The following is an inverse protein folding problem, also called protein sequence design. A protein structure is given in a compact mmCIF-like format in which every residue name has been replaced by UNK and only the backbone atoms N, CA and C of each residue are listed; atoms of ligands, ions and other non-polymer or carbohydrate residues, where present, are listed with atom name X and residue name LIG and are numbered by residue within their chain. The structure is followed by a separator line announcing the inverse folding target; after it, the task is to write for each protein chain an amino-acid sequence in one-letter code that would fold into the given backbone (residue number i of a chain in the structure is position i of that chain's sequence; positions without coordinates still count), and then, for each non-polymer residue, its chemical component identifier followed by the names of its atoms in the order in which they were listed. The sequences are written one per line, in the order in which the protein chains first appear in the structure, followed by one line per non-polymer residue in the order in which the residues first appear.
data_IF_892078963787
#
_entry.id   IF_892078963787
#
_cell.length_a   1.000
_cell.length_b   1.000
_cell.length_c   1.000
_cell.angle_alpha   90.00
_cell.angle_beta   90.00
_cell.angle_gamma   90.00
#
_symmetry.space_group_name_H-M   'P 1'
#
loop_
_entity.id
_entity.type
_entity.pdbx_description
1 polymer ?
#
# COMPACT_ATOMS: atom_id res chain seq x y z
N UNK A 1 -9.23 7.39 -18.04
CA UNK A 1 -8.48 6.72 -17.16
C UNK A 1 -7.88 5.66 -17.34
N UNK A 2 -6.74 6.05 -17.24
CA UNK A 2 -5.29 5.08 -17.07
C UNK A 2 -4.98 4.26 -15.57
N UNK A 3 -5.19 3.10 -15.65
CA UNK A 3 -4.97 2.34 -14.24
C UNK A 3 -4.00 1.22 -14.37
N UNK A 4 -3.33 1.74 -13.54
CA UNK A 4 -1.87 0.64 -13.27
C UNK A 4 -2.40 -0.93 -12.38
N UNK A 5 -2.38 -1.90 -12.76
CA UNK A 5 -2.36 -3.09 -11.91
C UNK A 5 -1.25 -4.04 -11.23
N UNK A 6 -1.23 -4.01 -10.11
CA UNK A 6 -0.19 -4.51 -8.94
C UNK A 6 -0.41 -5.67 -8.69
N UNK A 7 -0.64 -6.65 -9.22
CA UNK A 7 -0.80 -7.92 -8.51
C UNK A 7 0.14 -8.47 -7.41
N UNK A 8 -0.24 -9.32 -6.44
CA UNK A 8 0.59 -9.78 -5.40
C UNK A 8 1.48 -11.24 -6.02
N UNK A 9 2.68 -10.98 -6.52
CA UNK A 9 3.38 -11.85 -6.66
C UNK A 9 3.16 -13.40 -6.48
N UNK A 10 2.84 -13.16 -4.35
CA UNK A 10 2.65 -14.62 -3.62
C UNK A 10 1.63 -15.09 -3.44
N UNK A 11 0.85 -14.91 -4.75
CA UNK A 11 -0.33 -15.10 -4.41
C UNK A 11 -1.07 -15.65 -6.16
N UNK A 12 -0.89 -16.97 -6.47
CA UNK A 12 -1.44 -17.81 -7.79
C UNK A 12 -2.42 -17.32 -7.97
N UNK A 13 -3.76 -16.86 -7.50
CA UNK A 13 -5.28 -16.03 -7.92
C UNK A 13 -4.84 -14.92 -8.48
N UNK A 14 -3.93 -14.38 -7.59
CA UNK A 14 -3.67 -12.59 -8.00
C UNK A 14 -3.52 -12.22 -9.60
N UNK A 15 -3.11 -13.52 -10.60
CA UNK A 15 -2.76 -13.09 -11.96
C UNK A 15 -4.30 -13.28 -12.75
N UNK A 16 -4.88 -14.48 -12.20
CA UNK A 16 -6.27 -14.59 -12.86
C UNK A 16 -7.04 -13.60 -13.00
N UNK A 17 -7.36 -12.97 -10.92
CA UNK A 17 -8.37 -11.71 -11.07
C UNK A 17 -7.43 -10.47 -11.52
N UNK A 18 -6.32 -10.54 -11.82
CA UNK A 18 -5.92 -9.19 -12.38
C UNK A 18 -6.31 -9.14 -14.10
N UNK A 19 -6.04 -10.24 -14.73
CA UNK A 19 -6.76 -10.27 -15.99
C UNK A 19 -8.22 -10.09 -16.30
N UNK A 20 -8.85 -10.68 -15.28
CA UNK A 20 -10.33 -10.32 -14.80
C UNK A 20 -10.50 -8.54 -14.97
N UNK A 21 -9.94 -8.05 -13.89
CA UNK A 21 -9.71 -6.69 -13.89
C UNK A 21 -9.44 -5.77 -15.02
N UNK A 22 -8.33 -6.30 -15.57
CA UNK A 22 -8.09 -5.81 -16.60
C UNK A 22 -9.16 -5.59 -17.97
N UNK A 23 -9.86 -7.01 -18.15
CA UNK A 23 -11.12 -7.01 -19.16
C UNK A 23 -12.07 -6.18 -18.54
N UNK A 24 -12.77 -6.14 -17.23
CA UNK A 24 -13.33 -4.77 -16.66
C UNK A 24 -13.21 -3.98 -17.18
N UNK A 25 -12.23 -3.21 -16.87
CA UNK A 25 -11.89 -2.22 -17.01
C UNK A 25 -11.63 -1.33 -18.35
N UNK A 26 -10.93 -2.24 -19.32
CA UNK A 26 -10.83 -1.92 -20.90
C UNK A 26 -12.24 -1.98 -21.25
N UNK A 27 -13.29 -3.33 -20.90
CA UNK A 27 -14.99 -2.85 -21.60
C UNK A 27 -15.55 -1.41 -21.42
N UNK A 28 -14.76 -0.83 -19.76
CA UNK A 28 -15.47 0.89 -19.85
C UNK A 28 -14.68 1.64 -20.38
N UNK A 29 -14.14 1.54 -21.13
CA UNK A 29 -13.07 2.92 -21.34
C UNK A 29 -11.70 3.04 -20.90
N UNK A 30 -11.36 2.16 -19.97
CA UNK A 30 -9.98 2.59 -19.19
C UNK A 30 -8.84 1.94 -20.15
N UNK A 31 -7.40 2.43 -20.18
CA UNK A 31 -6.57 1.95 -20.47
C UNK A 31 -6.11 1.06 -19.22
N UNK A 32 -4.88 0.16 -19.43
CA UNK A 32 -4.66 -0.71 -18.46
C UNK A 32 -2.98 -0.71 -18.54
N UNK A 33 -2.12 -0.57 -17.41
CA UNK A 33 -0.62 -1.29 -17.53
C UNK A 33 -0.50 -1.88 -16.23
N UNK A 34 0.65 -2.52 -16.89
CA UNK A 34 1.22 -3.70 -16.21
C UNK A 34 2.71 -3.49 -15.78
N UNK A 35 3.25 -3.65 -15.03
CA UNK A 35 4.68 -4.00 -15.44
C UNK A 35 5.38 -5.12 -15.90
N UNK A 36 6.59 -4.93 -17.35
CA UNK A 36 6.73 -5.34 -17.90
C UNK A 36 7.13 -6.78 -17.57
N UNK A 37 7.40 -6.82 -16.16
CA UNK A 37 8.15 -8.24 -15.58
C UNK A 37 6.91 -9.48 -15.49
N UNK A 38 5.66 -8.72 -15.25
CA UNK A 38 4.34 -9.34 -15.06
C UNK A 38 3.93 -10.35 -16.75
N UNK A 39 4.37 -9.87 -18.01
CA UNK A 39 4.25 -10.02 -19.45
C UNK A 39 3.58 -11.65 -19.30
N UNK A 40 5.30 -12.14 -18.67
CA UNK A 40 4.89 -13.81 -18.65
C UNK A 40 4.12 -14.20 -17.93
N UNK A 41 3.54 -13.99 -16.96
CA UNK A 41 2.67 -14.16 -15.86
C UNK A 41 1.09 -14.08 -15.78
N UNK A 42 1.14 -12.73 -16.62
CA UNK A 42 -0.18 -12.02 -16.73
C UNK A 42 -0.31 -11.51 -17.78
N UNK A 43 -0.45 -12.12 -19.24
CA UNK A 43 0.06 -11.50 -20.35
C UNK A 43 -1.80 -11.60 -20.70
N UNK A 44 -2.05 -9.86 -21.16
CA UNK A 44 -3.70 -9.90 -21.84
C UNK A 44 -3.60 -9.02 -22.87
N UNK A 45 -4.52 -9.25 -23.59
CA UNK A 45 -4.73 -8.05 -24.97
C UNK A 45 -5.15 -6.88 -24.52
N UNK A 46 -4.80 -6.00 -25.16
CA UNK A 46 -4.91 -4.80 -24.74
C UNK A 46 -3.98 -3.79 -23.25
N UNK A 47 -3.24 -4.57 -23.26
CA UNK A 47 -2.46 -4.41 -21.31
C UNK A 47 -1.25 -3.88 -22.25
N UNK A 48 -1.07 -2.58 -21.41
CA UNK A 48 0.49 -1.65 -21.82
C UNK A 48 1.36 -2.45 -20.94
N UNK A 49 1.83 -2.99 -21.07
CA UNK A 49 3.60 -3.48 -20.20
C UNK A 49 5.06 -2.04 -20.33
N UNK A 50 5.07 -1.46 -19.25
CA UNK A 50 5.89 -1.10 -18.99
C UNK A 50 6.93 -1.60 -17.27
N UNK A 51 8.02 -0.51 -17.67
CA UNK A 51 8.64 -0.32 -16.62
C UNK A 51 7.83 0.36 -15.32
N UNK A 52 8.18 -0.30 -14.06
CA UNK A 52 7.03 0.22 -12.96
C UNK A 52 7.12 2.08 -13.29
N UNK A 53 8.33 2.39 -13.26
CA UNK A 53 8.43 4.37 -12.77
C UNK A 53 7.50 4.63 -13.84
N UNK A 54 7.46 4.58 -15.17
CA UNK A 54 6.71 4.83 -15.94
C UNK A 54 5.29 4.55 -16.31
N UNK A 55 5.14 2.75 -15.49
CA UNK A 55 3.48 2.48 -14.63
C UNK A 55 3.00 4.16 -13.93
N UNK A 56 3.46 4.18 -13.10
CA UNK A 56 3.98 5.41 -11.61
C UNK A 56 3.20 6.49 -12.42
N UNK A 57 4.16 7.13 -13.30
CA UNK A 57 3.95 8.10 -13.94
C UNK A 57 2.61 8.60 -14.96
N UNK A 58 2.65 7.69 -15.62
CA UNK A 58 1.53 7.32 -16.44
C UNK A 58 0.19 7.07 -15.86
N UNK A 59 -0.01 6.29 -14.66
CA UNK A 59 -1.32 6.36 -14.17
C UNK A 59 -1.86 7.01 -13.35
N UNK A 60 -3.30 6.91 -13.46
CA UNK A 60 -4.59 7.66 -12.62
C UNK A 60 -4.55 6.99 -10.89
N UNK A 61 -4.75 5.71 -11.22
CA UNK A 61 -4.95 4.96 -10.19
C UNK A 61 -3.92 3.67 -9.72
N UNK A 62 -3.66 3.34 -8.56
CA UNK A 62 -3.23 2.00 -8.43
C UNK A 62 -3.79 0.99 -8.16
N UNK A 63 -4.11 0.09 -9.12
CA UNK A 63 -5.01 -0.87 -8.58
C UNK A 63 -4.40 -2.27 -8.22
N UNK A 64 -4.23 -2.14 -6.58
CA UNK A 64 -3.79 -3.89 -6.20
C UNK A 64 -4.64 -4.31 -5.97
N UNK A 65 -3.82 -6.17 -6.09
CA UNK A 65 -4.92 -7.49 -6.25
C UNK A 65 -3.49 -8.00 -4.96
N UNK A 66 -4.79 -8.45 -3.59
CA UNK A 66 -3.76 -9.01 -2.86
C UNK A 66 -4.15 -9.09 -1.67
N UNK A 67 -3.86 -8.39 -0.13
CA UNK A 67 -4.52 -8.50 0.96
C UNK A 67 -3.84 -6.54 1.33
N UNK A 68 -4.18 -6.21 2.77
CA UNK A 68 -3.78 -4.91 3.08
C UNK A 68 -2.10 -4.46 2.66
N UNK A 69 -1.23 -6.22 3.42
CA UNK A 69 0.43 -5.97 3.04
C UNK A 69 0.53 -5.56 1.67
N UNK A 70 0.08 -5.63 0.40
CA UNK A 70 -0.01 -5.26 -0.74
C UNK A 70 0.05 -3.86 -0.70
N UNK A 71 -1.24 -3.52 -0.07
CA UNK A 71 -1.52 -1.95 -0.48
C UNK A 71 -0.75 -1.17 0.47
N UNK A 72 -0.34 -1.75 1.78
CA UNK A 72 1.31 -0.96 2.54
C UNK A 72 2.02 -1.13 1.55
N UNK A 73 2.74 -1.82 1.09
CA UNK A 73 4.05 -1.75 0.25
C UNK A 73 3.76 -1.23 -1.14
N UNK A 74 2.46 -0.95 -1.37
CA UNK A 74 2.36 0.22 -2.93
C UNK A 74 2.13 1.11 -2.68
N UNK A 75 1.91 1.87 -1.40
CA UNK A 75 1.71 3.02 -0.72
C UNK A 75 2.94 3.66 -0.26
N UNK A 76 4.40 3.14 -0.10
CA UNK A 76 5.40 3.90 -0.18
C UNK A 76 5.93 4.35 -1.71
N UNK A 77 5.40 3.18 -2.36
CA UNK A 77 5.70 3.55 -4.46
C UNK A 77 5.00 4.85 -4.52
N UNK A 78 3.39 4.74 -4.21
CA UNK A 78 2.32 5.57 -4.59
C UNK A 78 2.81 7.07 -4.27
N UNK A 79 3.60 7.59 -2.81
CA UNK A 79 4.31 9.02 -2.04
C UNK A 79 4.81 9.23 -3.05
N UNK A 80 5.87 8.95 -4.15
CA UNK A 80 6.90 9.46 -4.76
C UNK A 80 5.66 10.58 -6.18
N UNK A 81 4.57 9.85 -7.06
CA UNK A 81 3.56 9.95 -7.64
C UNK A 81 1.97 10.58 -7.49
N UNK A 82 2.17 10.39 -5.94
CA UNK A 82 0.54 11.18 -5.19
C UNK A 82 -0.24 9.80 -6.01
N UNK A 83 -0.60 9.45 -6.15
CA UNK A 83 -1.16 8.28 -7.30
C UNK A 83 -2.16 7.74 -5.84
N UNK A 84 -3.78 7.63 -6.18
CA UNK A 84 -4.61 6.97 -5.38
C UNK A 84 -4.43 5.15 -5.80
N UNK A 85 -4.63 4.97 -4.52
CA UNK A 85 -4.56 3.00 -4.67
C UNK A 85 -5.95 3.03 -4.14
N UNK A 86 -6.19 1.74 -4.79
CA UNK A 86 -7.73 1.19 -4.39
C UNK A 86 -7.38 -0.79 -4.64
N UNK A 87 -7.67 -1.29 -3.62
CA UNK A 87 -7.57 -2.78 -2.93
C UNK A 87 -8.23 -4.04 -3.36
N UNK A 88 -8.09 -4.80 -4.14
CA UNK A 88 -8.87 -6.18 -4.13
C UNK A 88 -8.22 -7.19 -3.21
N UNK A 89 -9.09 -7.30 -2.49
CA UNK A 89 -8.85 -8.52 -1.29
C UNK A 89 -8.82 -10.02 -2.17
N UNK A 90 -8.18 -10.55 -2.47
CA UNK A 90 -7.80 -12.31 -2.26
C UNK A 90 -8.01 -13.26 -1.16
N UNK A 91 -8.21 -12.79 0.21
CA UNK A 91 -8.30 -13.85 1.27
C UNK A 91 -9.58 -13.01 2.38
N UNK A 92 -9.07 -13.49 3.63
CA UNK A 92 -10.45 -12.82 4.41
C UNK A 92 -10.46 -11.23 4.57
N UNK A 93 -11.55 -10.92 4.63
CA UNK A 93 -11.72 -9.09 4.57
C UNK A 93 -10.60 -8.43 5.59
N UNK A 94 -10.26 -7.69 4.47
CA UNK A 94 -9.22 -6.66 5.11
C UNK A 94 -10.08 -5.49 5.53
N UNK A 95 -9.02 -4.39 6.51
CA UNK A 95 -9.62 -3.45 6.48
C UNK A 95 -9.44 -2.12 5.67
N UNK A 96 -8.45 -2.46 4.58
CA UNK A 96 -8.01 -1.47 3.32
C UNK A 96 -8.45 -2.08 2.01
N UNK A 97 -7.95 -3.40 1.93
CA UNK A 97 -8.77 -3.89 0.72
C UNK A 97 -9.98 -4.54 0.54
N UNK A 98 -10.71 -3.36 0.22
CA UNK A 98 -12.57 -4.02 0.24
C UNK A 98 -13.31 -3.84 -1.21
N UNK A 99 -12.70 -3.52 -2.31
CA UNK A 99 -12.93 -3.49 -3.32
C UNK A 99 -13.77 -5.03 -4.08
N UNK A 100 -15.10 -4.30 -4.20
CA UNK A 100 -15.66 -5.82 -4.92
C UNK A 100 -15.89 -5.35 -6.40
N UNK A 101 -15.30 -6.54 -7.27
CA UNK A 101 -14.52 -5.90 -8.54
C UNK A 101 -15.63 -5.74 -9.85
N UNK A 102 -16.45 -6.84 -9.55
CA UNK A 102 -17.71 -6.49 -10.73
C UNK A 102 -18.29 -5.40 -10.37
N UNK A 103 -18.87 -4.74 -9.27
CA UNK A 103 -19.72 -3.25 -8.88
C UNK A 103 -18.84 -2.41 -9.19
N UNK A 104 -17.29 -2.11 -8.42
CA UNK A 104 -16.23 -1.37 -8.77
C UNK A 104 -15.85 -0.32 -9.39
N UNK A 105 -15.25 -1.76 -10.50
CA UNK A 105 -14.05 -1.27 -11.41
C UNK A 105 -14.84 -0.53 -12.49
N UNK A 106 -16.51 -0.73 -13.23
CA UNK A 106 -17.03 0.31 -14.20
C UNK A 106 -17.11 1.62 -14.13
N UNK A 107 -17.66 1.62 -12.58
CA UNK A 107 -17.35 2.89 -11.83
C UNK A 107 -15.51 3.65 -11.83
N UNK A 108 -14.86 3.17 -11.62
CA UNK A 108 -13.13 3.48 -11.67
C UNK A 108 -13.08 4.06 -12.79
N UNK A 109 -13.34 3.21 -14.07
CA UNK A 109 -13.08 2.87 -15.37
C UNK A 109 -13.27 4.16 -15.82
N UNK A 110 -14.97 5.10 -15.12
CA UNK A 110 -15.23 6.59 -15.73
C UNK A 110 -14.94 7.38 -14.55
N UNK A 111 -13.80 6.94 -13.48
CA UNK A 111 -13.71 8.10 -12.91
C UNK A 111 -14.37 8.47 -11.66
N UNK A 112 -15.81 7.84 -11.59
CA UNK A 112 -16.38 7.76 -10.62
C UNK A 112 -15.97 7.19 -9.28
N UNK A 113 -15.35 7.64 -8.81
CA UNK A 113 -15.00 7.37 -6.86
C UNK A 113 -14.67 8.52 -6.16
N UNK A 114 -14.62 8.42 -4.95
CA UNK A 114 -13.77 9.45 -3.97
C UNK A 114 -12.35 9.16 -3.46
N UNK A 115 -11.95 10.11 -3.08
CA UNK A 115 -10.71 9.71 -2.39
C UNK A 115 -11.36 9.47 -1.26
N UNK A 116 -10.35 8.84 0.03
CA UNK A 116 -10.25 8.93 1.18
C UNK A 116 -9.01 9.04 1.40
N UNK A 117 -8.66 9.89 2.08
CA UNK A 117 -7.25 10.89 2.21
C UNK A 117 -6.65 9.74 3.39
N UNK A 118 -5.77 9.40 3.67
CA UNK A 118 -4.82 9.12 4.82
C UNK A 118 -3.71 9.61 5.51
N UNK A 119 -3.85 9.37 6.80
CA UNK A 119 -2.54 10.01 7.45
C UNK A 119 -1.30 9.47 7.75
N UNK A 120 -0.23 9.72 7.19
CA UNK A 120 1.05 8.72 7.14
C UNK A 120 1.97 9.31 8.49
N UNK A 121 3.04 8.22 8.94
CA UNK A 121 3.97 8.80 9.68
C UNK A 121 5.04 8.88 9.14
N UNK A 122 5.82 9.94 9.02
CA UNK A 122 7.63 9.95 8.56
C UNK A 122 8.25 9.89 10.02
N UNK A 123 8.90 9.04 9.54
CA UNK A 123 10.28 8.69 11.02
C UNK A 123 11.34 8.83 10.23
N UNK A 124 12.60 9.19 11.34
CA UNK A 124 13.85 9.17 11.06
C UNK A 124 14.55 8.83 12.30
N UNK A 125 15.85 8.64 12.00
CA UNK A 125 16.81 8.12 13.26
C UNK A 125 17.77 9.36 13.27
N UNK A 126 17.71 9.96 14.17
CA UNK A 126 18.93 11.14 14.60
C UNK A 126 20.46 10.20 15.29
N UNK A 127 21.38 10.86 14.64
CA UNK A 127 22.97 10.69 15.28
C UNK A 127 23.09 9.63 14.22
N UNK A 128 22.16 8.74 13.54
CA UNK A 128 22.73 7.36 12.53
C UNK A 128 22.93 7.77 11.00
N UNK A 129 23.27 6.85 9.68
CA UNK A 129 23.18 7.14 8.69
C UNK A 129 21.83 7.43 8.20
N UNK A 130 21.51 8.25 8.69
CA UNK A 130 20.07 8.91 8.16
C UNK A 130 18.93 8.17 7.60
N UNK A 131 18.65 7.14 8.41
CA UNK A 131 17.61 6.37 8.44
C UNK A 131 16.23 7.18 8.37
N UNK A 132 15.29 7.25 7.22
CA UNK A 132 14.02 8.05 7.26
C UNK A 132 13.13 6.93 6.64
N UNK A 133 11.55 6.90 6.87
CA UNK A 133 10.95 6.25 6.00
C UNK A 133 9.32 6.81 6.17
N UNK A 134 8.66 6.62 5.63
CA UNK A 134 6.80 6.50 5.88
C UNK A 134 6.30 5.64 6.16
N UNK A 135 4.84 5.60 7.04
CA UNK A 135 4.01 4.40 7.64
C UNK A 135 2.89 5.07 7.48
N UNK A 136 2.12 3.87 7.08
CA UNK A 136 0.71 3.91 6.56
C UNK A 136 -0.06 3.46 7.60
N UNK A 137 0.08 2.60 8.45
CA UNK A 137 0.00 2.26 10.08
C UNK A 137 0.92 2.42 10.93
N UNK A 138 2.07 2.19 11.33
CA UNK A 138 2.73 1.95 12.59
C UNK A 138 4.34 2.49 11.88
N UNK A 139 5.11 2.88 13.28
CA UNK A 139 6.21 3.09 13.24
C UNK A 139 6.80 2.00 14.55
N UNK A 140 7.35 0.67 14.56
CA UNK A 140 7.57 0.11 15.76
C UNK A 140 9.24 0.39 16.07
N UNK A 141 9.46 0.66 17.32
CA UNK A 141 10.71 0.79 17.36
C UNK A 141 10.94 -0.08 18.84
N UNK A 142 11.80 -1.08 19.10
CA UNK A 142 12.17 -2.35 19.33
C UNK A 142 13.89 -2.64 19.69
N UNK A 143 13.69 -3.13 21.14
CA UNK A 143 15.14 -3.34 21.23
C UNK A 143 15.66 -4.16 20.27
N UNK A 144 17.36 -4.36 20.62
CA UNK A 144 17.58 -5.16 19.40
C UNK A 144 18.43 -6.51 20.01
N UNK A 145 17.95 -6.56 21.48
CA UNK A 145 18.87 -7.94 22.19
C UNK A 145 17.58 -8.12 22.99
N UNK A 146 16.80 -9.41 22.69
CA UNK A 146 15.99 -10.42 23.16
C UNK A 146 16.21 -10.32 24.89
N UNK A 147 17.18 -10.48 25.26
CA UNK A 147 17.23 -10.92 26.77
C UNK A 147 17.07 -9.46 27.86
N UNK A 148 16.70 -8.52 27.52
CA UNK A 148 16.86 -7.21 28.34
C UNK A 148 15.74 -6.15 27.75
N UNK A 149 15.07 -5.59 28.47
CA UNK A 149 14.19 -4.39 28.74
C UNK A 149 15.13 -2.94 28.44
N UNK A 150 14.57 -2.21 27.44
CA UNK A 150 15.37 -1.05 27.47
C UNK A 150 14.47 0.10 28.20
N UNK A 151 15.03 1.03 28.93
CA UNK A 151 15.23 2.11 29.15
C UNK A 151 15.06 3.46 28.22
N UNK A 152 13.62 4.19 28.00
CA UNK A 152 13.37 5.09 26.82
C UNK A 152 12.71 6.75 27.42
N UNK A 153 12.75 7.61 26.82
CA UNK A 153 11.81 8.53 27.20
C UNK A 153 10.80 8.84 26.05
N UNK A 154 9.76 9.38 25.89
CA UNK A 154 9.23 9.64 25.25
C UNK A 154 8.89 11.11 25.01
N UNK A 155 8.61 12.19 24.13
CA UNK A 155 8.59 13.62 24.03
C UNK A 155 7.38 13.40 23.42
N UNK A 156 6.84 14.58 23.57
CA UNK A 156 5.85 15.31 22.10
C UNK A 156 6.08 16.67 22.56
N UNK A 157 6.48 17.45 21.35
CA UNK A 157 7.06 19.10 21.02
C UNK A 157 7.78 19.43 22.32
N UNK A 158 9.03 18.70 22.06
CA UNK A 158 9.77 19.11 23.53
C UNK A 158 9.30 18.41 24.82
N UNK A 159 8.32 18.45 25.32
CA UNK A 159 7.55 18.11 26.36
C UNK A 159 8.07 16.83 27.09
N UNK A 160 8.20 16.25 28.05
CA UNK A 160 8.49 14.86 28.64
C UNK A 160 7.31 14.41 28.44
N UNK A 161 6.78 13.20 28.27
CA UNK A 161 5.78 12.45 28.47
C UNK A 161 5.66 11.87 29.59
N UNK A 162 6.87 10.78 29.36
CA UNK A 162 7.08 9.77 30.47
C UNK A 162 8.34 8.69 29.99
N UNK A 163 8.69 8.26 31.35
CA UNK A 163 10.04 7.67 31.18
C UNK A 163 9.02 5.68 31.13
N UNK A 164 9.60 5.36 30.54
CA UNK A 164 9.85 3.81 30.01
C UNK A 164 10.54 2.67 30.28
N UNK A 165 10.16 1.80 31.09
CA UNK A 165 11.14 0.50 30.48
C UNK A 165 10.23 -0.14 29.80
N UNK A 166 10.49 -0.95 28.75
CA UNK A 166 9.89 -2.20 28.39
C UNK A 166 10.50 -2.56 27.06
N UNK A 167 9.50 -2.86 26.47
CA UNK A 167 10.67 -3.76 25.12
C UNK A 167 10.81 -3.02 23.92
N UNK A 168 10.03 -2.06 24.41
CA UNK A 168 9.66 -0.75 22.70
C UNK A 168 8.69 0.14 23.08
N UNK A 169 8.55 0.65 21.75
CA UNK A 169 7.69 1.28 21.74
C UNK A 169 6.54 1.25 19.93
N UNK A 170 5.58 1.43 19.70
CA UNK A 170 4.47 1.53 18.93
C UNK A 170 3.75 3.26 18.54
N UNK A 171 4.10 3.44 17.84
CA UNK A 171 3.48 4.97 17.34
C UNK A 171 2.75 4.38 16.19
N UNK A 172 1.33 4.67 16.09
CA UNK A 172 0.22 4.59 15.25
C UNK A 172 -0.44 5.28 14.34
N UNK A 173 -0.63 5.09 13.22
CA UNK A 173 -1.56 5.89 12.28
C UNK A 173 -3.06 5.94 12.87
N UNK A 174 -4.39 6.58 13.09
CA UNK A 174 -5.75 5.85 12.75
C UNK A 174 -5.79 4.97 12.03
N UNK A 175 -5.11 4.58 11.21
CA UNK A 175 -5.51 2.99 9.86
C UNK A 175 -4.31 2.17 10.28
N UNK A 176 -3.48 2.72 11.65
CA UNK A 176 -2.57 0.97 12.22
C UNK A 176 -3.00 1.27 13.21
N UNK A 177 -3.97 1.14 13.98
CA UNK A 177 -5.10 1.37 15.18
C UNK A 177 -5.14 -0.31 15.18
N UNK A 178 -5.49 -1.02 14.16
CA UNK A 178 -6.09 -2.18 13.97
C UNK A 178 -5.22 -2.75 13.71
N UNK A 179 -3.91 -2.47 13.75
CA UNK A 179 -2.58 -3.33 13.44
C UNK A 179 -1.87 -3.83 14.19
N UNK A 180 -0.30 -3.46 14.44
CA UNK A 180 0.60 -4.23 15.53
C UNK A 180 0.27 -3.81 16.44
N UNK A 181 -0.43 -2.01 16.90
CA UNK A 181 -1.18 -1.78 18.24
C UNK A 181 -2.10 -1.68 18.72
N UNK A 182 -2.85 -3.18 18.39
CA UNK A 182 -3.77 -3.46 19.36
C UNK A 182 -3.63 -4.74 19.90
#
# INVERSE_FOLDING_TARGET
MTVYISPNPGKISASEVALRAAQILQNHGASVLMCEDLRTVCNAAGVVYLPLEQCLERTDVILTIGGDGTILHEANLSLKHAKPILGINLGRCGFLATCEMESKLPAVARGEFQLDNRMLLYAHVLGHDGWEGHALNDVVVTKGRLQQAIDFSIYCDDILVEHYRGDGVIVATPTGSTAYSM
#
